data_IF_547059493930
#
_entry.id   IF_547059493930
#
_cell.length_a   1.000
_cell.length_b   1.000
_cell.length_c   1.000
_cell.angle_alpha   90.00
_cell.angle_beta   90.00
_cell.angle_gamma   90.00
#
_symmetry.space_group_name_H-M   'P 1'
#
loop_
_entity.id
_entity.type
_entity.pdbx_description
1 polymer ?
#
# COMPACT_ATOMS: atom_id res chain seq x y z
N UNK A 1 12.91 3.39 -19.26
CA UNK A 1 12.44 3.17 -17.75
C UNK A 1 11.67 2.15 -17.08
N UNK A 2 11.48 1.72 -16.59
CA UNK A 2 10.84 0.00 -16.42
C UNK A 2 9.84 0.70 -15.28
N UNK A 3 8.59 0.46 -14.94
CA UNK A 3 7.89 0.35 -13.81
C UNK A 3 6.83 -0.67 -13.67
N UNK A 4 6.63 -0.73 -12.52
CA UNK A 4 5.98 -2.01 -11.78
C UNK A 4 4.47 -1.48 -11.59
N UNK A 5 3.46 -2.84 -11.27
CA UNK A 5 2.15 -2.06 -10.95
C UNK A 5 1.92 -3.34 -10.05
N UNK A 6 1.64 -2.44 -8.78
CA UNK A 6 1.66 -3.81 -7.51
C UNK A 6 -0.04 -4.06 -7.09
N UNK A 7 -0.39 -5.60 -8.07
CA UNK A 7 -1.67 -5.59 -7.39
C UNK A 7 -1.35 -6.25 -6.35
N UNK A 8 -2.26 -5.52 -5.12
CA UNK A 8 -2.07 -6.34 -3.88
C UNK A 8 -3.57 -6.24 -3.39
N UNK A 9 -3.98 -7.09 -2.36
CA UNK A 9 -5.16 -7.14 -1.55
C UNK A 9 -5.08 -6.34 -0.15
N UNK A 10 -4.76 -4.84 -0.01
CA UNK A 10 -4.80 -4.61 1.66
C UNK A 10 -5.65 -4.54 2.92
N UNK A 11 -5.43 -5.28 3.86
CA UNK A 11 -6.77 -5.15 4.67
C UNK A 11 -6.87 -3.88 5.38
N UNK A 12 -8.31 -3.43 5.59
CA UNK A 12 -8.81 -2.22 6.02
C UNK A 12 -8.65 -2.38 7.45
N UNK A 13 -8.08 -0.86 7.58
CA UNK A 13 -7.48 -0.71 9.25
C UNK A 13 -6.26 -1.12 9.76
N UNK A 14 -5.47 -2.02 8.73
CA UNK A 14 -4.15 -2.97 9.08
C UNK A 14 -3.27 -1.96 8.41
N UNK A 15 -2.87 -0.63 9.44
CA UNK A 15 -1.88 0.22 9.11
C UNK A 15 -0.21 -0.66 8.57
N UNK A 16 0.10 -1.04 9.57
CA UNK A 16 1.47 -2.02 10.02
C UNK A 16 1.71 -3.26 8.97
N UNK A 17 0.41 -3.71 8.59
CA UNK A 17 0.23 -4.91 8.02
C UNK A 17 0.33 -4.32 6.41
N UNK A 18 -0.07 -3.60 5.78
CA UNK A 18 -0.01 -2.67 4.61
C UNK A 18 1.09 -2.29 4.09
N UNK A 19 1.67 -1.72 5.17
CA UNK A 19 2.88 -0.81 5.06
C UNK A 19 3.82 -2.10 4.62
N UNK A 20 3.77 -3.30 5.55
CA UNK A 20 4.24 -4.54 5.19
C UNK A 20 4.38 -5.43 3.96
N UNK A 21 3.28 -4.84 3.66
CA UNK A 21 2.90 -5.48 1.79
C UNK A 21 3.71 -5.25 1.24
N UNK A 22 3.81 -3.36 1.36
CA UNK A 22 3.57 -2.46 0.29
C UNK A 22 5.27 -2.43 0.01
N UNK A 23 6.12 -3.10 1.53
CA UNK A 23 7.85 -2.84 1.31
C UNK A 23 7.95 -3.99 0.35
N UNK A 24 7.54 -5.12 1.23
CA UNK A 24 7.54 -6.49 -0.08
C UNK A 24 7.55 -6.64 -1.64
N UNK A 25 6.23 -5.74 -2.02
CA UNK A 25 6.24 -5.25 -3.38
C UNK A 25 7.04 -4.46 -4.21
N UNK A 26 7.67 -3.76 -3.22
CA UNK A 26 8.75 -2.28 -3.49
C UNK A 26 10.45 -3.34 -3.74
N UNK A 27 10.79 -4.73 -3.06
CA UNK A 27 11.46 -5.65 -3.15
C UNK A 27 11.64 -6.41 -3.88
N UNK A 28 9.93 -6.75 -4.80
CA UNK A 28 9.92 -7.76 -5.66
C UNK A 28 9.79 -6.47 -7.17
N UNK A 29 9.77 -5.17 -6.93
CA UNK A 29 9.70 -4.36 -8.41
C UNK A 29 11.28 -4.11 -8.46
N UNK A 30 12.30 -4.23 -7.03
CA UNK A 30 13.12 -3.56 -6.95
C UNK A 30 14.36 -5.03 -8.23
N UNK A 31 14.07 -5.91 -7.60
CA UNK A 31 14.53 -7.22 -8.12
C UNK A 31 14.54 -7.63 -9.66
N UNK A 32 12.77 -7.13 -9.89
CA UNK A 32 12.56 -7.49 -11.33
C UNK A 32 13.42 -5.50 -11.88
N UNK A 33 14.20 -4.69 -11.55
CA UNK A 33 14.89 -3.60 -12.21
C UNK A 33 14.12 -2.95 -12.30
N UNK A 34 12.36 -2.62 -11.58
CA UNK A 34 11.86 -1.47 -11.65
C UNK A 34 12.26 -0.52 -11.18
N UNK A 35 12.04 1.01 -11.64
CA UNK A 35 12.40 2.67 -11.29
C UNK A 35 11.38 2.98 -10.70
N UNK A 36 10.53 2.64 -10.79
CA UNK A 36 8.81 3.14 -9.81
C UNK A 36 7.74 2.06 -10.29
N UNK A 37 7.12 2.18 -8.91
CA UNK A 37 6.34 0.81 -8.77
C UNK A 37 4.77 1.41 -8.38
N UNK A 38 3.87 1.38 -8.65
CA UNK A 38 2.55 1.64 -8.44
C UNK A 38 1.85 1.10 -7.69
N UNK A 39 1.43 1.86 -6.43
CA UNK A 39 -0.36 0.67 -5.82
C UNK A 39 -1.44 1.32 -5.71
N UNK A 40 -2.60 0.60 -5.65
CA UNK A 40 -3.73 0.95 -5.35
C UNK A 40 -4.14 2.09 -4.66
N UNK A 41 -5.26 3.02 -4.88
CA UNK A 41 -5.85 4.15 -3.61
C UNK A 41 -5.51 3.41 -2.72
N UNK A 42 -5.06 4.55 -1.48
CA UNK A 42 -5.28 3.96 -0.27
C UNK A 42 -4.71 2.77 0.16
N UNK A 43 -3.76 2.57 -0.54
CA UNK A 43 -2.83 1.13 -0.14
C UNK A 43 -2.79 0.94 1.68
N UNK A 44 -2.17 2.36 1.93
CA UNK A 44 -1.35 2.01 3.39
C UNK A 44 -2.53 1.69 4.18
N UNK A 45 -3.77 2.01 4.30
CA UNK A 45 -5.07 1.64 4.88
C UNK A 45 -6.27 0.98 4.88
N UNK A 46 -6.23 0.88 3.49
CA UNK A 46 -7.13 -0.22 2.43
C UNK A 46 -8.23 0.96 2.05
N UNK A 47 -9.07 -0.09 1.28
CA UNK A 47 -10.00 1.30 0.48
C UNK A 47 -11.30 -0.01 0.49
N UNK A 48 -12.41 0.50 0.89
CA UNK A 48 -12.65 1.78 1.21
C UNK A 48 -12.67 1.94 2.76
N UNK A 49 -12.32 2.83 3.24
CA UNK A 49 -11.50 3.00 4.65
C UNK A 49 -12.47 3.68 5.49
N UNK A 50 -13.74 4.18 5.15
CA UNK A 50 -15.36 4.77 5.20
C UNK A 50 -14.91 5.65 6.79
N UNK A 51 -15.76 5.60 7.69
CA UNK A 51 -15.56 6.33 8.71
C UNK A 51 -14.37 6.11 9.76
N UNK A 52 -13.35 5.47 9.38
CA UNK A 52 -11.95 4.99 10.01
C UNK A 52 -11.53 6.72 9.65
N UNK A 53 -11.76 6.98 8.52
CA UNK A 53 -10.70 8.31 8.29
C UNK A 53 -11.48 9.73 9.14
N UNK A 54 -12.79 9.24 9.41
CA UNK A 54 -12.92 10.48 10.48
C UNK A 54 -12.52 10.40 12.49
N UNK A 55 -12.24 9.08 12.11
CA UNK A 55 -11.30 8.88 13.92
C UNK A 55 -9.91 9.50 14.01
N UNK A 56 -9.95 10.23 14.74
CA UNK A 56 -8.72 11.20 14.92
C UNK A 56 -7.55 10.38 15.33
N UNK A 57 -7.46 8.91 16.14
CA UNK A 57 -6.41 7.87 16.41
C UNK A 57 -6.17 7.14 15.49
N UNK A 58 -6.94 7.46 14.26
CA UNK A 58 -6.67 6.37 13.49
C UNK A 58 -5.46 7.37 12.27
N UNK A 59 -5.91 8.72 12.26
CA UNK A 59 -4.75 9.85 11.83
C UNK A 59 -3.41 9.79 12.15
N UNK A 60 -3.45 9.60 13.44
CA UNK A 60 -2.43 10.42 14.09
C UNK A 60 -1.13 9.89 13.89
#
# INVERSE_FOLDING_TARGET
>A
MVVALAQVNPVIGDLPGNVGLMRERIDDARAAGAQLVLFPELTVCGYPPEDLLLRSDFLA
#
